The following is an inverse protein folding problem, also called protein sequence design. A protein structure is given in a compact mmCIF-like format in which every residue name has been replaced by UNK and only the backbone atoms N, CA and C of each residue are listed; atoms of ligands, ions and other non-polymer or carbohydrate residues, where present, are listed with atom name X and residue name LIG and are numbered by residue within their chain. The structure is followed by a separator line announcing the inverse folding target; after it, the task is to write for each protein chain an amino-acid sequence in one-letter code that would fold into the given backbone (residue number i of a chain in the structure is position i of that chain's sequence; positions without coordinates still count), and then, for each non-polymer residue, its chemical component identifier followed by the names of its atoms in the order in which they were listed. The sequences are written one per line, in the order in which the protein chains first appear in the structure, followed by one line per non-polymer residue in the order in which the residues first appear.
data_IF_022781708634
#
_entry.id   IF_022781708634
#
_cell.length_a   1.000
_cell.length_b   1.000
_cell.length_c   1.000
_cell.angle_alpha   90.00
_cell.angle_beta   90.00
_cell.angle_gamma   90.00
#
_symmetry.space_group_name_H-M   'P 1'
#
loop_
_entity.id
_entity.type
_entity.pdbx_description
1 polymer ?
#
# COMPACT_ATOMS: atom_id res chain seq x y z
N UNK A 1 -8.85 -5.00 -25.00
CA UNK A 1 -9.08 -5.52 -23.41
C UNK A 1 -7.95 -5.63 -22.72
N UNK A 2 -6.74 -5.15 -23.21
CA UNK A 2 -5.39 -4.33 -22.46
C UNK A 2 -5.43 -3.52 -21.99
N UNK A 3 -6.30 -2.11 -22.23
CA UNK A 3 -6.68 -1.10 -21.35
C UNK A 3 -7.35 -1.38 -20.31
N UNK A 4 -8.32 -2.50 -20.03
CA UNK A 4 -8.75 -2.79 -19.12
C UNK A 4 -8.21 -3.58 -18.39
N UNK A 5 -7.30 -4.14 -18.51
CA UNK A 5 -6.32 -5.25 -17.87
C UNK A 5 -5.53 -4.20 -16.81
N UNK A 6 -4.65 -3.35 -17.51
CA UNK A 6 -3.78 -2.51 -16.55
C UNK A 6 -4.60 -1.33 -15.75
N UNK A 7 -5.33 -0.95 -16.07
CA UNK A 7 -6.45 -0.37 -15.31
C UNK A 7 -7.16 -0.85 -14.31
N UNK A 8 -7.80 -2.57 -14.27
CA UNK A 8 -7.84 -3.25 -13.04
C UNK A 8 -6.69 -3.10 -11.85
N UNK A 9 -5.72 -3.32 -12.60
CA UNK A 9 -4.73 -3.41 -11.51
C UNK A 9 -4.16 -2.77 -10.94
N UNK A 10 -4.31 -1.82 -11.35
CA UNK A 10 -3.77 0.10 -11.06
C UNK A 10 -4.79 0.47 -9.77
N UNK A 11 -6.20 0.31 -9.83
CA UNK A 11 -7.49 0.45 -8.94
C UNK A 11 -7.00 -0.50 -8.07
N UNK A 12 -6.80 -2.00 -7.94
CA UNK A 12 -6.98 -3.02 -6.83
C UNK A 12 -6.23 -2.90 -6.41
N UNK A 13 -4.72 -2.47 -6.69
CA UNK A 13 -3.75 -2.71 -5.88
C UNK A 13 -3.49 -0.91 -5.05
N UNK A 14 -3.53 0.19 -5.72
CA UNK A 14 -3.64 1.13 -5.24
C UNK A 14 -5.04 1.00 -3.62
N UNK A 15 -6.23 0.91 -4.23
CA UNK A 15 -6.91 0.48 -2.83
C UNK A 15 -6.84 -0.54 -1.46
N UNK A 16 -6.30 -1.79 -2.27
CA UNK A 16 -5.48 -2.47 -1.13
C UNK A 16 -4.23 -1.77 -0.36
N UNK A 17 -3.19 -0.92 -0.92
CA UNK A 17 -2.22 -0.48 -0.69
C UNK A 17 -3.12 0.97 0.19
N UNK A 18 -3.58 1.81 -0.11
CA UNK A 18 -4.28 2.38 0.83
C UNK A 18 -5.23 2.11 2.65
N UNK A 19 -5.74 0.98 1.77
CA UNK A 19 -5.78 0.06 3.37
C UNK A 19 -5.37 -0.44 4.20
N UNK A 20 -4.03 -1.14 3.80
CA UNK A 20 -2.67 -1.48 4.15
C UNK A 20 -2.10 -0.44 5.20
N UNK A 21 -2.04 0.85 4.51
CA UNK A 21 -1.45 2.33 4.64
C UNK A 21 -2.32 3.18 5.70
N UNK A 22 -3.85 3.11 5.98
CA UNK A 22 -4.52 3.10 6.98
C UNK A 22 -4.34 2.51 7.87
N UNK A 23 -3.98 1.48 8.10
CA UNK A 23 -3.39 0.86 9.46
C UNK A 23 -2.50 1.45 10.33
N UNK A 24 -0.81 1.78 9.65
CA UNK A 24 -0.12 2.62 9.78
C UNK A 24 -0.66 3.96 10.03
N UNK A 25 -1.47 4.60 9.62
CA UNK A 25 -1.89 5.69 10.11
C UNK A 25 -2.94 5.91 11.42
N UNK A 26 -3.93 4.72 11.36
CA UNK A 26 -4.47 4.69 12.75
C UNK A 26 -3.83 4.15 13.73
N UNK A 27 -2.51 3.17 14.31
CA UNK A 27 -1.60 3.52 15.38
C UNK A 27 -0.31 4.62 14.98
N UNK A 28 -0.30 5.21 13.63
CA UNK A 28 0.72 6.56 14.41
C UNK A 28 -0.60 7.78 14.66
N UNK A 29 -1.63 7.53 14.54
CA UNK A 29 -2.77 8.55 15.77
C UNK A 29 -2.99 8.57 17.11
N UNK A 30 -3.11 6.78 17.31
CA UNK A 30 -2.73 6.18 18.65
C UNK A 30 -1.20 6.61 19.05
N UNK A 31 -0.19 6.30 18.79
CA UNK A 31 1.29 6.90 19.11
C UNK A 31 1.17 8.29 19.11
N UNK A 32 0.26 9.50 18.56
CA UNK A 32 0.93 10.52 18.67
C UNK A 32 -0.60 11.36 20.06
N UNK A 33 -1.13 10.29 20.73
CA UNK A 33 -2.27 10.49 21.54
C UNK A 33 -0.94 10.08 22.96
N UNK A 34 -0.51 9.31 22.81
CA UNK A 34 0.72 8.46 23.99
C UNK A 34 1.50 9.41 23.93
N UNK A 35 2.31 10.37 23.10
CA UNK A 35 3.09 10.99 23.17
C UNK A 35 2.57 12.29 23.84
N UNK A 36 1.50 12.91 23.35
CA UNK A 36 1.00 13.95 23.99
C UNK A 36 0.89 13.75 25.76
N UNK A 37 0.49 12.61 25.84
CA UNK A 37 -0.06 12.42 26.91
C UNK A 37 1.24 12.29 27.97
N UNK A 38 2.23 11.89 27.90
CA UNK A 38 3.62 11.59 28.19
C UNK A 38 3.96 12.99 28.15
N UNK A 39 3.92 13.85 27.30
CA UNK A 39 4.53 15.00 27.32
C UNK A 39 3.84 15.92 28.75
N UNK A 40 2.74 16.37 28.72
CA UNK A 40 1.65 16.70 29.94
C UNK A 40 2.44 15.61 30.92
N UNK A 41 2.49 14.15 31.38
CA UNK A 41 2.77 13.91 32.49
C UNK A 41 4.13 14.26 33.04
N UNK A 42 5.34 14.41 31.84
CA UNK A 42 6.61 15.40 32.41
C UNK A 42 6.53 16.74 32.51
N UNK A 43 5.76 17.44 31.96
CA UNK A 43 5.80 18.90 32.46
C UNK A 43 4.60 18.81 33.86
N UNK A 44 3.96 17.95 33.69
CA UNK A 44 3.34 17.82 35.61
C UNK A 44 4.46 17.28 37.11
N UNK A 45 5.49 16.70 36.34
CA UNK A 45 6.70 16.44 37.46
C UNK A 45 7.27 17.26 37.37
N UNK A 46 7.69 17.70 36.69
CA UNK A 46 8.96 19.33 36.66
C UNK A 46 7.77 20.62 37.35
N UNK A 47 6.37 20.50 37.15
CA UNK A 47 6.11 21.57 37.81
C UNK A 47 5.85 21.22 39.62
N UNK A 48 5.57 19.69 39.66
CA UNK A 48 5.58 19.32 40.71
C UNK A 48 6.51 18.98 41.79
N UNK A 49 7.70 19.38 40.73
CA UNK A 49 9.60 19.46 41.12
C UNK A 49 9.39 20.72 41.99
N UNK A 50 8.72 21.61 40.92
CA UNK A 50 9.43 23.30 41.12
C UNK A 50 8.57 23.24 42.31
N UNK A 51 7.28 23.06 42.71
CA UNK A 51 6.70 23.39 43.60
C UNK A 51 6.65 23.16 44.84
N UNK A 52 7.54 21.87 44.74
CA UNK A 52 8.04 21.20 46.01
C UNK A 52 9.20 22.36 46.39
N UNK A 53 9.95 22.50 45.35
CA UNK A 53 11.11 23.57 45.89
C UNK A 53 10.73 24.76 46.53
N UNK A 54 9.64 25.38 46.52
CA UNK A 54 8.88 26.28 46.58
C UNK A 54 8.58 26.11 48.00
N UNK A 55 7.61 25.11 48.09
CA UNK A 55 7.14 24.95 49.61
C UNK A 55 8.03 24.71 50.98
N UNK A 56 9.39 23.77 50.35
CA UNK A 56 10.18 23.38 51.22
C UNK A 56 10.99 24.34 52.04
N UNK A 57 11.31 25.67 50.78
CA UNK A 57 12.77 26.90 51.03
C UNK A 57 11.72 28.07 51.72
N UNK A 58 9.98 27.57 51.91
CA UNK A 58 9.59 28.56 52.41
C UNK A 58 9.61 29.97 51.46
N UNK A 59 9.67 29.32 50.47
CA UNK A 59 9.78 30.45 48.95
C UNK A 59 8.52 30.40 47.92
N UNK A 60 8.06 31.91 47.43
CA UNK A 60 7.31 31.47 46.21
C UNK A 60 7.76 31.27 45.68
N UNK A 61 7.05 30.22 44.53
CA UNK A 61 6.85 29.80 43.07
C UNK A 61 7.71 30.28 42.18
N UNK A 62 7.30 32.21 42.63
CA UNK A 62 8.78 32.72 41.24
C UNK A 62 9.98 32.60 41.98
N UNK A 63 10.27 32.16 43.24
CA UNK A 63 11.55 32.62 44.26
C UNK A 63 12.30 31.22 44.32
N UNK A 64 11.15 30.39 44.15
CA UNK A 64 12.24 28.77 43.75
C UNK A 64 12.25 29.15 42.38
N UNK A 65 11.80 29.23 41.53
CA UNK A 65 11.92 29.24 40.13
C UNK A 65 13.71 30.26 39.87
N UNK A 66 14.00 31.33 40.88
CA UNK A 66 15.29 31.91 41.32
C UNK A 66 16.32 31.46 41.59
N UNK A 67 16.07 29.93 42.79
CA UNK A 67 16.60 29.58 43.97
C UNK A 67 17.13 28.27 43.31
N UNK A 68 17.56 27.99 41.86
CA UNK A 68 18.21 26.43 41.34
C UNK A 68 19.35 26.61 41.31
N UNK A 69 19.93 28.12 41.70
CA UNK A 69 21.14 28.41 42.01
C UNK A 69 21.64 28.19 44.14
N UNK A 70 21.72 27.21 44.38
CA UNK A 70 22.22 26.75 45.50
C UNK A 70 22.02 25.22 46.00
N UNK A 71 22.66 24.50 46.66
CA UNK A 71 22.65 23.56 46.63
C UNK A 71 21.89 22.78 48.04
N UNK A 72 20.74 21.51 47.98
CA UNK A 72 20.28 21.24 49.12
C UNK A 72 20.30 19.80 48.86
N UNK A 73 21.46 18.88 49.40
CA UNK A 73 20.91 17.60 49.82
C UNK A 73 20.08 17.57 50.87
N UNK A 74 19.58 16.39 51.10
CA UNK A 74 18.52 15.97 51.99
C UNK A 74 17.01 15.74 51.45
N UNK A 75 16.22 14.67 52.21
CA UNK A 75 14.41 15.06 51.89
C UNK A 75 14.24 14.59 50.23
N UNK A 76 14.16 13.62 49.40
CA UNK A 76 12.54 13.18 49.90
C UNK A 76 12.48 11.12 50.04
N UNK A 77 12.31 10.89 50.92
CA UNK A 77 11.46 9.36 50.78
C UNK A 77 10.34 9.88 50.70
N UNK A 78 10.03 8.45 49.33
CA UNK A 78 8.69 7.88 49.38
C UNK A 78 8.83 7.55 47.57
N UNK A 79 8.85 6.20 46.96
CA UNK A 79 9.33 5.18 47.20
C UNK A 79 10.23 4.68 45.95
N UNK A 80 12.02 4.36 45.97
CA UNK A 80 12.24 4.00 44.80
C UNK A 80 11.66 2.31 44.71
N UNK A 81 11.26 1.55 45.49
CA UNK A 81 10.20 0.60 45.75
C UNK A 81 9.01 0.55 44.66
N UNK A 82 8.25 2.07 44.83
CA UNK A 82 7.22 1.88 43.80
C UNK A 82 7.67 2.00 41.90
N UNK A 83 8.51 2.38 42.33
CA UNK A 83 9.33 2.61 40.92
C UNK A 83 10.20 1.14 40.59
N UNK A 84 10.65 0.38 41.12
CA UNK A 84 11.16 -0.88 41.24
C UNK A 84 9.77 -1.72 40.64
N UNK A 85 8.78 -1.95 41.19
CA UNK A 85 7.09 -2.43 41.40
C UNK A 85 6.59 -2.17 39.92
N UNK A 86 6.71 -1.03 39.17
CA UNK A 86 6.22 -0.24 38.35
C UNK A 86 6.86 -0.98 37.19
N UNK A 87 8.40 -0.88 37.56
CA UNK A 87 9.33 -1.34 36.45
C UNK A 87 8.92 -2.97 35.81
N UNK A 88 9.11 -3.76 37.03
CA UNK A 88 8.72 -5.00 37.01
C UNK A 88 7.32 -5.98 36.85
N UNK A 89 6.44 -4.99 36.67
CA UNK A 89 5.16 -5.21 36.22
C UNK A 89 5.01 -4.61 34.43
N UNK A 90 6.14 -3.58 34.44
CA UNK A 90 6.32 -3.23 32.47
C UNK A 90 7.19 -3.82 31.77
N UNK A 91 7.52 -5.40 31.73
CA UNK A 91 8.61 -6.22 31.69
C UNK A 91 9.64 -5.00 30.92
N UNK A 92 10.50 -4.13 31.41
CA UNK A 92 11.02 -3.12 30.84
C UNK A 92 12.77 -4.06 30.89
N UNK A 93 13.59 -3.26 30.33
CA UNK A 93 14.85 -3.78 29.77
C UNK A 93 16.09 -3.80 30.74
N UNK A 94 16.13 -5.16 30.75
CA UNK A 94 16.94 -5.09 31.94
C UNK A 94 18.33 -4.52 32.96
N UNK A 95 18.85 -3.85 31.99
CA UNK A 95 19.80 -2.65 32.31
C UNK A 95 18.82 -1.49 32.93
N UNK A 96 17.82 -1.14 32.56
CA UNK A 96 17.24 -0.03 33.68
C UNK A 96 16.45 -0.40 34.60
N UNK A 97 16.12 -2.01 35.03
CA UNK A 97 15.87 -2.41 36.00
C UNK A 97 16.67 -2.66 36.93
N UNK A 98 18.08 -2.77 36.46
CA UNK A 98 19.20 -2.36 37.73
C UNK A 98 19.34 -1.13 38.09
N UNK A 99 19.49 -0.50 37.00
CA UNK A 99 19.75 1.08 37.40
C UNK A 99 18.68 1.76 38.65
N UNK A 100 17.13 1.00 38.31
CA UNK A 100 16.15 1.28 39.72
C UNK A 100 16.58 0.47 40.78
N UNK A 101 17.30 -0.80 40.75
CA UNK A 101 17.32 -1.29 41.77
C UNK A 101 18.60 -0.51 42.81
N UNK A 102 19.97 -0.31 41.69
CA UNK A 102 20.78 0.50 42.43
C UNK A 102 20.35 1.39 42.85
N UNK A 103 19.58 2.19 42.79
CA UNK A 103 19.12 3.53 43.20
C UNK A 103 18.58 3.63 44.30
N UNK A 104 17.96 2.79 44.40
CA UNK A 104 16.91 1.82 45.80
C UNK A 104 18.36 1.52 46.93
N UNK A 105 19.06 1.20 46.40
CA UNK A 105 20.46 0.23 47.33
C UNK A 105 21.41 2.02 48.42
N UNK A 106 20.81 2.80 47.69
CA UNK A 106 21.54 4.11 47.54
C UNK A 106 20.77 5.04 48.62
N UNK A 107 21.44 5.40 50.25
CA UNK A 107 20.72 5.50 51.23
C UNK A 107 19.66 7.61 51.07
N UNK A 108 20.62 7.96 49.92
CA UNK A 108 20.48 9.21 49.57
C UNK A 108 20.01 9.08 47.86
N UNK A 109 19.08 10.07 47.61
CA UNK A 109 19.21 10.47 46.11
C UNK A 109 18.69 11.69 46.33
N UNK A 110 19.14 12.63 45.14
CA UNK A 110 18.72 14.01 45.06
C UNK A 110 16.83 14.10 44.19
N UNK A 111 16.52 14.83 44.76
CA UNK A 111 15.43 15.13 44.16
C UNK A 111 15.56 15.56 42.33
N UNK A 112 16.64 16.05 42.11
CA UNK A 112 16.87 15.77 40.95
C UNK A 112 16.91 14.85 40.08
N UNK A 113 17.40 13.74 40.52
CA UNK A 113 17.93 12.78 39.82
C UNK A 113 16.73 12.01 40.32
N UNK A 114 16.06 12.09 41.55
CA UNK A 114 14.72 11.30 41.45
C UNK A 114 13.18 11.97 39.95
N UNK A 115 13.72 13.37 39.97
CA UNK A 115 13.23 13.62 38.55
C UNK A 115 13.46 13.29 37.40
N UNK A 116 14.99 13.02 36.75
CA UNK A 116 15.60 12.64 36.15
C UNK A 116 14.82 10.94 35.76
N UNK A 117 14.82 10.36 37.28
CA UNK A 117 14.45 8.93 36.65
C UNK A 117 12.73 8.74 36.41
N UNK A 118 12.12 9.60 37.03
CA UNK A 118 10.59 9.94 36.53
C UNK A 118 10.73 9.69 35.49
N UNK A 119 11.20 11.21 34.36
CA UNK A 119 10.96 11.43 33.00
C UNK A 119 11.89 10.14 32.40
N UNK A 120 12.71 9.68 32.86
CA UNK A 120 13.07 8.37 31.97
C UNK A 120 12.11 7.05 31.55
N UNK A 121 11.75 6.78 33.21
CA UNK A 121 10.67 5.76 33.54
C UNK A 121 9.36 6.05 32.38
N UNK A 122 8.71 7.30 32.23
CA UNK A 122 7.98 7.58 31.86
C UNK A 122 7.97 7.18 29.84
N UNK A 123 9.53 7.43 29.47
CA UNK A 123 9.88 7.45 28.26
C UNK A 123 10.65 5.98 28.44
N UNK A 124 10.79 5.00 29.19
CA UNK A 124 10.77 3.84 29.37
C UNK A 124 9.26 2.86 28.64
N UNK A 125 8.24 3.51 29.48
CA UNK A 125 6.77 2.58 28.90
C UNK A 125 6.69 3.43 27.59
N UNK A 126 6.20 4.43 27.33
CA UNK A 126 6.02 5.28 26.09
C UNK A 126 7.15 4.79 24.73
N UNK A 127 8.11 3.91 25.03
CA UNK A 127 8.87 3.41 23.91
C UNK A 127 8.68 1.91 24.01
N UNK A 128 8.32 1.29 24.88
CA UNK A 128 8.04 -0.25 25.17
C UNK A 128 6.62 -0.37 24.15
N UNK A 129 5.65 1.01 24.61
CA UNK A 129 4.55 0.43 23.80
C UNK A 129 4.62 0.67 22.14
N UNK A 130 5.62 1.54 21.79
CA UNK A 130 5.80 2.16 20.74
C UNK A 130 6.50 0.65 20.29
N UNK A 131 7.50 0.22 20.65
CA UNK A 131 7.61 -1.34 20.45
C UNK A 131 6.90 -2.05 20.07
N UNK A 132 6.31 -2.70 20.98
CA UNK A 132 5.09 -3.44 20.69
C UNK A 132 4.18 -3.35 19.54
N UNK A 133 3.37 -2.37 19.46
CA UNK A 133 2.69 -1.68 18.50
C UNK A 133 3.17 -1.60 17.24
N UNK A 134 4.61 -1.15 17.24
CA UNK A 134 5.28 -1.03 15.52
C UNK A 134 5.53 -2.47 15.55
N UNK A 135 5.70 -3.25 16.13
CA UNK A 135 6.09 -4.99 16.06
C UNK A 135 4.18 -5.34 15.17
N UNK A 136 3.11 -5.10 15.71
CA UNK A 136 1.74 -5.57 15.57
C UNK A 136 1.57 -4.91 14.58
N UNK A 137 1.49 -4.01 14.09
CA UNK A 137 1.02 -3.33 12.82
C UNK A 137 1.62 -3.75 11.75
N UNK A 138 3.08 -3.98 12.18
CA UNK A 138 4.14 -4.45 10.85
C UNK A 138 3.55 -6.08 10.51
N UNK A 139 3.40 -6.97 11.47
CA UNK A 139 3.01 -7.99 11.38
C UNK A 139 1.60 -8.54 10.44
N UNK A 140 0.73 -7.45 10.88
CA UNK A 140 -0.74 -7.32 10.33
C UNK A 140 -0.49 -6.92 8.51
N UNK A 141 0.24 -5.55 9.01
CA UNK A 141 0.20 -5.29 7.24
C UNK A 141 0.78 -5.92 6.47
N UNK A 142 1.99 -6.86 7.19
CA UNK A 142 3.13 -8.09 5.84
C UNK A 142 1.97 -8.86 5.65
N UNK A 143 1.44 -9.42 6.79
CA UNK A 143 0.09 -10.67 6.40
C UNK A 143 -0.69 -9.88 5.29
N UNK A 144 -1.71 -9.34 5.79
CA UNK A 144 -2.84 -8.92 4.81
C UNK A 144 -2.06 -8.65 3.36
N UNK A 145 -0.64 -7.67 3.41
CA UNK A 145 -0.49 -7.58 2.10
C UNK A 145 -0.16 -8.94 1.17
N UNK A 146 0.57 -9.41 2.00
CA UNK A 146 0.65 -11.06 1.45
C UNK A 146 -0.20 -11.59 0.84
N UNK A 147 -1.30 -12.17 1.87
CA UNK A 147 -2.91 -12.96 1.41
C UNK A 147 -3.46 -12.22 0.53
N UNK A 148 -3.46 -10.93 0.82
CA UNK A 148 -4.87 -10.16 -0.08
C UNK A 148 -4.07 -9.84 -1.72
N UNK A 149 -2.85 -9.99 -1.18
CA UNK A 149 -2.18 -9.90 -2.78
C UNK A 149 -2.24 -10.80 -3.74
N UNK A 150 -2.45 -11.98 -3.04
CA UNK A 150 -2.14 -13.39 -3.62
C UNK A 150 -3.66 -13.72 -4.24
N UNK A 151 -4.81 -13.36 -3.30
CA UNK A 151 -6.24 -13.32 -3.59
C UNK A 151 -7.11 -12.48 -4.45
N UNK A 152 -6.11 -11.28 -5.03
CA UNK A 152 -6.90 -10.08 -5.79
C UNK A 152 -6.37 -10.69 -7.51
N UNK A 153 -4.73 -11.48 -7.13
CA UNK A 153 -4.37 -11.73 -8.16
C UNK A 153 -5.03 -13.66 -9.08
N UNK A 154 -5.25 -13.98 -7.81
CA UNK A 154 -6.15 -15.29 -8.47
C UNK A 154 -7.78 -15.93 -8.69
N UNK A 155 -8.34 -14.36 -7.87
CA UNK A 155 -9.50 -13.91 -8.38
C UNK A 155 -9.75 -13.54 -9.66
N UNK A 156 -8.51 -12.56 -9.94
CA UNK A 156 -8.37 -11.90 -11.59
C UNK A 156 -8.63 -12.77 -12.45
N UNK A 157 -7.18 -13.86 -12.27
CA UNK A 157 -7.13 -15.19 -12.78
C UNK A 157 -8.30 -16.16 -12.93
N UNK A 158 -9.23 -16.14 -12.30
CA UNK A 158 -10.04 -16.90 -12.28
C UNK A 158 -9.90 -18.80 -11.60
N UNK A 159 -8.42 -18.67 -11.26
CA UNK A 159 -7.87 -19.85 -11.23
C UNK A 159 -7.01 -19.59 -9.63
N UNK A 160 -7.62 -20.49 -8.65
CA UNK A 160 -7.23 -20.71 -7.62
C UNK A 160 -5.60 -21.91 -7.56
N UNK A 161 -4.41 -21.44 -6.89
CA UNK A 161 -3.15 -21.81 -6.66
C UNK A 161 -3.10 -22.26 -5.68
N UNK A 162 -2.58 -23.06 -5.43
CA UNK A 162 -1.92 -23.35 -3.40
C UNK A 162 -0.96 -22.35 -3.46
N UNK A 163 -0.67 -22.40 -2.13
CA UNK A 163 0.30 -21.22 -2.17
C UNK A 163 0.50 -21.45 -0.64
N UNK A 164 2.32 -21.01 0.00
CA UNK A 164 2.60 -21.21 1.45
C UNK A 164 2.04 -20.54 2.59
N UNK A 165 1.69 -20.82 3.59
CA UNK A 165 1.31 -20.00 4.42
C UNK A 165 2.20 -19.04 5.23
N UNK A 166 2.40 -18.02 5.49
CA UNK A 166 3.22 -17.23 6.35
C UNK A 166 2.89 -17.89 8.19
N UNK A 167 3.94 -18.59 8.39
CA UNK A 167 3.95 -18.91 9.56
C UNK A 167 4.69 -17.95 10.31
N UNK A 168 3.97 -17.66 12.22
CA UNK A 168 4.68 -16.54 12.98
C UNK A 168 6.17 -16.59 12.82
N UNK A 169 7.02 -17.67 12.60
CA UNK A 169 8.58 -17.44 12.54
C UNK A 169 9.26 -16.66 11.26
N UNK A 170 8.20 -16.83 10.39
CA UNK A 170 8.46 -16.50 9.02
C UNK A 170 8.29 -14.77 9.20
N UNK A 171 7.23 -14.19 9.70
CA UNK A 171 6.92 -13.03 9.54
C UNK A 171 7.72 -12.40 10.79
N UNK A 172 8.42 -13.09 11.99
CA UNK A 172 8.94 -12.48 12.53
C UNK A 172 11.18 -12.45 12.22
N UNK A 173 10.82 -12.89 11.28
CA UNK A 173 12.49 -12.90 10.74
C UNK A 173 12.24 -12.17 9.87
N UNK A 174 11.16 -11.94 8.79
CA UNK A 174 10.97 -10.65 8.11
C UNK A 174 11.00 -9.05 8.87
N UNK A 175 10.36 -8.93 10.14
CA UNK A 175 10.06 -8.31 11.10
C UNK A 175 11.56 -7.15 11.29
N UNK A 176 12.45 -8.79 11.86
CA UNK A 176 13.72 -8.27 12.65
C UNK A 176 14.88 -8.41 11.55
N UNK A 177 14.58 -8.19 10.11
CA UNK A 177 16.15 -7.93 9.57
C UNK A 177 15.84 -6.48 8.94
N UNK A 178 16.95 -6.09 9.03
CA UNK A 178 17.00 -4.44 8.50
C UNK A 178 17.04 -4.49 6.64
N UNK A 179 16.37 -3.62 6.87
CA UNK A 179 16.21 -3.37 4.78
C UNK A 179 16.59 -1.99 4.54
N UNK A 180 16.75 -1.11 5.54
CA UNK A 180 17.63 0.34 5.05
C UNK A 180 19.02 0.38 4.85
N UNK A 181 19.47 0.84 4.27
CA UNK A 181 20.67 0.84 4.11
C UNK A 181 21.49 1.38 4.85
N UNK A 182 21.14 1.73 6.28
CA UNK A 182 21.74 2.11 7.99
C UNK A 182 22.26 0.92 8.32
N UNK A 183 21.34 0.13 8.15
CA UNK A 183 21.67 -1.62 8.67
C UNK A 183 20.49 -1.62 9.84
N UNK A 184 19.71 -0.71 10.37
CA UNK A 184 18.75 -0.67 11.12
C UNK A 184 17.57 -1.08 11.05
N UNK A 185 16.96 -2.00 12.26
CA UNK A 185 16.01 -2.37 11.91
C UNK A 185 14.96 -1.17 13.21
N UNK A 186 13.37 -1.00 12.59
CA UNK A 186 12.58 -0.21 13.27
C UNK A 186 12.47 -0.17 14.81
N UNK A 187 12.83 -1.59 15.68
CA UNK A 187 13.03 -1.65 16.87
C UNK A 187 14.76 -0.59 17.28
N UNK A 188 15.61 -0.67 16.28
CA UNK A 188 16.60 0.00 16.83
C UNK A 188 17.06 0.84 16.66
N UNK A 189 16.19 1.76 15.38
CA UNK A 189 16.00 2.86 15.39
C UNK A 189 14.82 3.32 17.18
N UNK A 190 13.81 2.61 17.27
CA UNK A 190 12.95 3.37 18.06
C UNK A 190 14.24 3.50 19.97
N UNK A 191 14.55 2.36 20.01
CA UNK A 191 15.60 2.21 21.46
C UNK A 191 16.44 3.58 21.27
N UNK A 192 17.48 3.34 19.99
CA UNK A 192 18.61 4.59 19.78
C UNK A 192 17.74 5.91 19.75
N UNK A 193 16.63 6.02 19.44
CA UNK A 193 15.61 7.45 19.56
C UNK A 193 15.73 7.85 21.00
N UNK A 194 15.14 6.53 21.74
CA UNK A 194 14.71 6.88 23.15
C UNK A 194 16.50 7.29 24.04
N UNK A 195 17.22 6.18 23.85
CA UNK A 195 18.61 7.10 24.28
C UNK A 195 18.93 8.03 23.87
N UNK A 196 19.02 8.29 22.86
CA UNK A 196 18.81 9.54 22.43
C UNK A 196 17.92 10.75 23.28
N UNK A 197 17.12 10.76 23.35
CA UNK A 197 16.19 11.45 23.99
C UNK A 197 16.03 11.53 24.96
N UNK A 198 16.32 10.68 26.10
CA UNK A 198 17.18 10.66 27.51
C UNK A 198 17.84 11.62 27.66
N UNK A 199 19.47 11.14 26.50
CA UNK A 199 20.56 12.64 27.18
C UNK A 199 20.13 13.81 26.50
N UNK A 200 19.08 14.10 26.00
CA UNK A 200 18.90 15.55 25.10
C UNK A 200 18.26 15.87 26.11
N UNK A 201 17.26 15.20 27.19
CA UNK A 201 16.02 15.77 28.14
C UNK A 201 17.19 16.21 29.58
N UNK A 202 18.01 15.12 29.81
CA UNK A 202 18.90 14.73 30.80
C UNK A 202 19.83 16.59 30.75
N UNK A 203 20.60 16.84 29.64
CA UNK A 203 21.26 17.84 29.48
C UNK A 203 20.49 19.21 29.07
N UNK A 204 19.52 19.35 28.61
CA UNK A 204 18.82 20.68 28.92
C UNK A 204 18.21 20.77 30.06
N UNK A 205 18.19 20.05 30.81
CA UNK A 205 17.54 20.46 31.85
C UNK A 205 18.68 20.82 33.01
N UNK A 206 19.86 19.54 32.79
CA UNK A 206 20.72 20.44 33.67
C UNK A 206 21.69 21.77 33.41
N UNK A 207 21.21 22.02 31.79
CA UNK A 207 22.04 23.20 31.32
C UNK A 207 20.89 24.31 31.78
N UNK A 208 19.88 24.09 32.00
CA UNK A 208 18.84 24.77 32.58
C UNK A 208 19.07 25.51 33.56
N UNK A 209 18.68 24.39 34.97
CA UNK A 209 19.55 24.56 36.05
C UNK A 209 21.04 25.48 36.12
N UNK A 210 21.84 25.22 35.75
CA UNK A 210 23.28 25.67 34.96
C UNK A 210 23.18 27.09 34.99
N UNK A 211 22.53 27.67 34.03
CA UNK A 211 22.30 28.85 33.51
C UNK A 211 21.32 29.37 34.50
N UNK A 212 20.30 29.19 35.26
CA UNK A 212 19.04 29.52 35.75
C UNK A 212 18.41 30.02 35.35
N UNK A 213 17.99 29.52 34.02
CA UNK A 213 16.88 29.47 33.00
C UNK A 213 15.44 29.62 33.81
N UNK A 214 14.25 30.14 33.52
CA UNK A 214 13.37 30.28 34.14
C UNK A 214 12.84 28.94 33.76
N UNK A 215 11.88 28.38 34.64
CA UNK A 215 11.43 26.82 34.70
C UNK A 215 10.54 26.78 33.28
N UNK A 216 9.72 27.49 33.13
CA UNK A 216 8.44 27.52 32.09
C UNK A 216 9.70 27.74 31.01
N UNK A 217 10.36 28.02 30.34
CA UNK A 217 11.62 27.99 29.70
C UNK A 217 12.39 26.70 29.23
N UNK A 218 12.32 26.37 30.52
CA UNK A 218 13.06 24.18 30.78
C UNK A 218 12.09 23.60 30.20
N UNK A 219 10.83 23.71 30.66
CA UNK A 219 9.54 22.94 30.16
C UNK A 219 8.73 23.23 28.28
N UNK A 220 9.61 24.19 28.44
CA UNK A 220 8.86 24.50 27.10
C UNK A 220 9.59 23.69 26.03
N UNK A 221 11.23 24.02 26.45
CA UNK A 221 12.32 23.58 25.70
C UNK A 221 12.01 21.56 25.81
N UNK A 222 11.84 21.31 26.73
CA UNK A 222 11.71 19.82 26.61
C UNK A 222 10.05 19.27 25.94
N UNK A 223 9.36 20.11 26.35
CA UNK A 223 7.84 19.84 25.49
C UNK A 223 8.19 20.12 24.08
N UNK A 224 9.07 20.85 23.47
CA UNK A 224 9.71 20.92 21.81
C UNK A 224 9.88 20.15 21.24
N UNK A 225 11.20 19.51 22.19
CA UNK A 225 11.71 18.12 22.55
C UNK A 225 11.55 17.09 22.00
N UNK A 226 10.70 16.62 23.10
CA UNK A 226 9.37 15.67 22.59
C UNK A 226 8.34 15.68 21.66
N UNK A 227 8.00 17.20 21.36
CA UNK A 227 7.15 17.24 19.85
C UNK A 227 8.05 16.45 18.63
N UNK A 228 9.23 16.99 18.65
CA UNK A 228 9.93 16.68 17.37
C UNK A 228 10.04 15.00 17.77
N UNK A 229 10.20 14.64 18.60
CA UNK A 229 10.61 12.98 18.70
C UNK A 229 9.14 12.47 18.40
N UNK A 230 8.07 13.43 18.64
CA UNK A 230 6.75 12.41 18.61
C UNK A 230 6.70 12.72 16.78
N UNK A 231 7.06 13.44 16.02
CA UNK A 231 6.76 13.63 14.47
C UNK A 231 7.95 12.89 13.89
N UNK A 232 8.93 12.32 14.31
CA UNK A 232 9.88 11.84 14.12
C UNK A 232 9.00 9.67 13.81
N UNK A 233 8.71 9.70 15.14
CA UNK A 233 7.86 8.71 15.38
C UNK A 233 6.85 7.74 14.49
N UNK A 234 6.07 9.33 14.34
CA UNK A 234 4.97 9.17 13.38
C UNK A 234 5.25 9.11 11.79
N UNK A 235 6.37 9.58 11.40
CA UNK A 235 7.25 9.21 9.69
C UNK A 235 8.00 7.71 10.29
N UNK A 236 8.01 7.34 10.91
CA UNK A 236 9.24 6.29 10.88
C UNK A 236 7.69 4.91 11.00
N UNK A 237 6.78 4.85 11.34
CA UNK A 237 5.41 4.48 11.48
C UNK A 237 5.07 4.19 9.70
N UNK A 238 5.23 5.18 9.32
CA UNK A 238 4.33 5.15 7.82
C UNK A 238 5.09 5.09 7.19
N UNK A 239 6.74 5.15 7.30
CA UNK A 239 7.92 4.60 6.26
C UNK A 239 7.90 2.95 6.17
N UNK A 240 7.90 2.43 7.72
CA UNK A 240 8.02 0.93 7.46
C UNK A 240 7.07 0.64 7.26
N UNK A 241 5.59 0.70 7.89
CA UNK A 241 4.08 0.54 7.56
C UNK A 241 4.38 0.12 5.59
N UNK A 242 4.76 1.36 4.70
CA UNK A 242 5.02 1.21 3.05
C UNK A 242 6.16 -0.17 2.75
N UNK A 243 7.05 -0.35 3.59
CA UNK A 243 7.70 -1.18 3.70
C UNK A 243 7.15 -2.49 3.27
N UNK A 244 6.73 -3.01 5.33
CA UNK A 244 6.10 -4.35 4.94
C UNK A 244 5.05 -4.07 4.44
N UNK A 245 4.00 -3.04 3.65
CA UNK A 245 3.28 -3.72 2.69
C UNK A 245 3.60 -4.08 1.48
N UNK A 246 5.36 -3.38 1.17
CA UNK A 246 5.69 -3.66 -0.11
C UNK A 246 6.27 -5.31 0.11
N UNK A 247 6.97 -5.64 0.73
CA UNK A 247 7.62 -6.64 1.49
C UNK A 247 6.50 -7.69 1.48
N UNK A 248 5.17 -7.59 1.66
CA UNK A 248 4.02 -8.74 1.51
C UNK A 248 3.89 -9.00 0.25
N UNK A 249 3.74 -7.66 -0.62
CA UNK A 249 3.57 -7.80 -2.48
C UNK A 249 4.61 -8.54 -2.55
N UNK A 250 5.87 -8.26 -3.00
CA UNK A 250 6.73 -9.07 -2.81
C UNK A 250 7.02 -10.21 -2.92
N UNK A 251 6.76 -10.79 -1.52
CA UNK A 251 6.28 -12.17 -1.57
C UNK A 251 5.46 -12.75 -2.17
N UNK A 252 4.19 -12.28 -2.60
CA UNK A 252 3.11 -13.08 -2.83
C UNK A 252 3.48 -12.77 -4.21
N UNK A 253 4.35 -12.12 -5.20
CA UNK A 253 4.93 -11.74 -6.26
C UNK A 253 5.87 -13.26 -6.63
N UNK A 254 6.30 -13.64 -5.93
CA UNK A 254 7.37 -14.76 -5.96
C UNK A 254 6.48 -15.92 -5.90
N UNK A 255 5.74 -16.23 -4.75
CA UNK A 255 4.65 -17.30 -4.46
C UNK A 255 3.78 -17.28 -6.02
N UNK A 256 3.54 -16.47 -6.46
CA UNK A 256 2.83 -16.27 -7.49
C UNK A 256 3.62 -16.49 -9.30
N UNK A 257 4.91 -16.85 -8.97
CA UNK A 257 5.87 -16.14 -10.44
C UNK A 257 5.60 -15.17 -11.03
N UNK A 258 5.60 -13.87 -10.74
CA UNK A 258 5.06 -12.83 -11.68
C UNK A 258 6.79 -12.32 -11.72
N UNK A 259 6.99 -12.07 -13.32
CA UNK A 259 8.42 -12.05 -14.02
C UNK A 259 8.35 -10.69 -13.79
N UNK A 260 7.56 -9.57 -13.89
CA UNK A 260 7.91 -8.16 -14.15
C UNK A 260 6.93 -7.31 -13.56
N UNK A 261 7.11 -6.36 -13.24
CA UNK A 261 6.37 -5.45 -11.82
C UNK A 261 5.96 -3.73 -12.36
N UNK A 262 5.01 -3.48 -12.30
CA UNK A 262 4.78 -1.96 -12.89
C UNK A 262 5.03 -0.85 -11.88
N UNK A 263 5.60 0.36 -11.53
CA UNK A 263 5.43 0.72 -10.68
C UNK A 263 4.55 1.68 -10.62
N UNK A 264 3.42 2.25 -9.79
CA UNK A 264 2.48 2.89 -9.76
C UNK A 264 2.36 4.02 -8.70
N UNK A 265 2.74 5.18 -9.05
CA UNK A 265 3.06 6.07 -8.05
C UNK A 265 1.51 7.18 -8.04
N UNK A 266 1.13 7.17 -6.55
CA UNK A 266 -0.54 7.80 -6.63
C UNK A 266 -0.61 8.93 -6.95
N UNK A 267 -1.86 9.51 -7.41
CA UNK A 267 -2.01 10.41 -8.85
C UNK A 267 -2.53 11.43 -8.04
N UNK A 268 -1.62 12.26 -6.88
CA UNK A 268 -2.37 13.21 -6.11
C UNK A 268 -1.01 14.70 -6.10
N UNK A 269 -1.20 15.86 -5.28
CA UNK A 269 -0.54 17.25 -4.70
C UNK A 269 0.47 16.47 -4.01
N UNK A 270 0.39 15.44 -3.62
CA UNK A 270 1.42 14.70 -2.41
C UNK A 270 2.38 13.89 -2.77
N UNK A 271 2.03 13.34 -4.27
CA UNK A 271 3.56 12.68 -4.65
C UNK A 271 3.99 13.34 -5.06
N UNK A 272 5.87 12.62 -4.28
CA UNK A 272 7.18 13.66 -5.10
C UNK A 272 7.46 13.12 -6.20
N UNK A 273 8.52 14.31 -6.24
CA UNK A 273 9.12 14.29 -8.37
C UNK A 273 9.49 13.20 -8.11
N UNK A 274 10.24 12.36 -7.23
CA UNK A 274 11.44 10.83 -7.13
C UNK A 274 10.06 9.90 -7.51
N UNK A 275 8.89 9.82 -7.06
CA UNK A 275 7.62 9.35 -7.35
C UNK A 275 7.52 9.26 -8.66
N UNK A 276 7.07 10.62 -8.78
CA UNK A 276 6.31 10.52 -10.47
C UNK A 276 7.11 10.22 -11.66
N UNK A 277 8.54 10.77 -11.50
CA UNK A 277 9.78 9.98 -12.46
C UNK A 277 9.84 7.98 -12.50
N UNK A 278 9.32 7.61 -11.56
CA UNK A 278 9.64 6.23 -11.25
C UNK A 278 7.72 5.59 -12.02
N UNK A 279 6.93 6.62 -11.88
CA UNK A 279 5.58 6.49 -12.30
C UNK A 279 5.59 5.50 -14.08
N UNK A 280 4.95 4.21 -13.52
CA UNK A 280 4.70 3.34 -15.11
C UNK A 280 5.97 2.88 -15.18
N UNK A 281 6.76 2.38 -15.00
CA UNK A 281 8.14 1.61 -15.04
C UNK A 281 8.17 0.67 -14.70
N UNK A 282 8.29 -0.22 -15.94
CA UNK A 282 8.49 -2.04 -15.55
C UNK A 282 9.76 -2.30 -15.47
N UNK A 283 9.80 -3.79 -14.42
CA UNK A 283 10.46 -3.71 -13.76
C UNK A 283 10.96 -5.15 -13.74
N UNK A 284 12.03 -6.13 -14.19
CA UNK A 284 11.71 -7.24 -13.95
C UNK A 284 11.89 -7.43 -12.20
N UNK A 285 11.01 -9.43 -11.60
CA UNK A 285 11.02 -9.40 -10.18
C UNK A 285 12.62 -9.88 -9.70
N UNK A 286 13.71 -10.30 -10.20
CA UNK A 286 14.71 -10.34 -10.05
C UNK A 286 15.59 -9.04 -9.57
N UNK A 287 15.08 -8.20 -9.92
CA UNK A 287 15.34 -6.68 -9.55
C UNK A 287 15.05 -5.78 -8.68
N UNK A 288 13.46 -6.47 -7.99
CA UNK A 288 12.45 -5.91 -7.11
C UNK A 288 13.50 -6.14 -5.24
N UNK A 289 13.72 -4.71 -5.39
CA UNK A 289 14.56 -4.33 -3.98
C UNK A 289 13.23 -3.04 -3.33
N UNK A 290 13.13 -3.03 -2.35
CA UNK A 290 12.28 -2.15 -1.45
C UNK A 290 13.36 -1.04 -1.36
N UNK A 291 13.20 0.29 -1.00
CA UNK A 291 14.19 1.40 -1.40
C UNK A 291 14.83 1.57 -2.57
N UNK A 292 15.03 1.04 -3.22
CA UNK A 292 15.76 1.20 -4.85
C UNK A 292 14.44 0.82 -5.94
N UNK A 293 14.35 -0.15 -6.49
CA UNK A 293 13.47 -0.41 -7.44
C UNK A 293 12.09 -0.73 -6.89
N UNK A 294 11.89 -0.94 -5.93
CA UNK A 294 10.15 -0.89 -5.36
C UNK A 294 10.27 -0.15 -4.48
N UNK A 295 8.89 0.63 -4.00
CA UNK A 295 8.73 1.71 -2.77
C UNK A 295 8.81 0.76 -1.45
N UNK A 296 9.07 1.49 -0.62
CA UNK A 296 8.80 3.13 -0.53
C UNK A 296 10.34 4.08 -0.93
N UNK A 297 10.06 4.64 -1.72
CA UNK A 297 11.37 5.50 -2.19
C UNK A 297 11.41 6.67 -1.30
N UNK A 298 10.82 6.88 -0.07
CA UNK A 298 11.24 8.26 0.52
C UNK A 298 10.21 7.73 1.84
N UNK A 299 10.53 8.93 2.68
CA UNK A 299 9.50 8.69 4.08
C UNK A 299 8.71 9.07 3.67
N UNK A 300 7.22 8.48 4.22
CA UNK A 300 6.26 8.72 4.22
C UNK A 300 5.43 8.26 2.22
N UNK A 301 6.26 7.29 1.83
CA UNK A 301 5.80 6.89 0.45
C UNK A 301 4.52 6.41 0.25
N UNK A 302 3.41 6.65 -0.82
CA UNK A 302 2.27 5.95 -0.73
C UNK A 302 2.12 5.05 -2.13
N UNK A 303 3.37 5.23 -2.82
CA UNK A 303 3.17 4.53 -4.26
C UNK A 303 3.37 2.89 -4.11
N UNK A 304 2.74 2.09 -5.06
CA UNK A 304 2.25 0.49 -4.88
C UNK A 304 3.29 0.00 -5.67
N UNK A 305 3.40 -1.14 -6.26
CA UNK A 305 3.74 -2.27 -7.51
C UNK A 305 2.48 -2.20 -8.16
N UNK A 306 2.67 -3.07 -9.26
CA UNK A 306 1.40 -4.12 -9.31
C UNK A 306 1.75 -4.77 -10.38
N UNK A 307 0.86 -6.13 -10.50
CA UNK A 307 1.96 -7.35 -11.44
C UNK A 307 1.66 -6.73 -13.27
N UNK A 308 3.13 -7.16 -13.85
CA UNK A 308 2.51 -6.64 -14.98
C UNK A 308 2.90 -7.92 -16.30
N UNK A 309 2.08 -7.69 -17.14
CA UNK A 309 2.31 -9.07 -18.02
C UNK A 309 2.11 -8.42 -19.43
N UNK A 310 3.21 -8.59 -19.79
CA UNK A 310 3.44 -8.35 -21.38
C UNK A 310 1.84 -8.73 -22.34
N UNK A 311 1.65 -7.77 -22.72
CA UNK A 311 0.38 -8.00 -23.32
C UNK A 311 0.30 -9.10 -25.04
N UNK A 312 1.23 -9.45 -24.77
CA UNK A 312 1.28 -10.20 -26.46
C UNK A 312 0.45 -11.81 -26.34
N UNK A 313 -0.42 -11.80 -25.91
CA UNK A 313 -1.13 -12.98 -25.44
C UNK A 313 -2.93 -12.46 -25.85
N UNK A 314 -3.27 -11.89 -26.50
CA UNK A 314 -4.26 -11.32 -26.61
C UNK A 314 -4.94 -12.20 -27.97
N UNK A 315 -6.04 -13.06 -28.03
CA UNK A 315 -7.17 -13.17 -28.62
C UNK A 315 -7.68 -12.58 -29.57
N UNK A 316 -8.21 -12.29 -30.66
CA UNK A 316 -9.16 -11.72 -31.64
C UNK A 316 -10.07 -12.67 -32.11
N UNK A 317 -11.00 -12.76 -31.57
CA UNK A 317 -12.76 -12.98 -32.47
C UNK A 317 -12.67 -13.03 -33.75
N UNK A 318 -12.41 -13.72 -34.43
CA UNK A 318 -12.30 -13.86 -35.52
C UNK A 318 -14.02 -15.26 -36.35
N UNK A 319 -14.40 -14.99 -37.64
CA UNK A 319 -15.89 -15.59 -37.75
C UNK A 319 -15.28 -16.27 -39.11
N UNK A 320 -15.22 -17.82 -39.02
CA UNK A 320 -15.16 -18.17 -40.19
C UNK A 320 -16.43 -18.28 -41.42
N UNK A 321 -16.03 -19.00 -42.51
CA UNK A 321 -16.80 -18.68 -43.72
C UNK A 321 -18.20 -19.89 -43.16
N UNK A 322 -18.10 -20.71 -42.33
CA UNK A 322 -19.27 -21.79 -41.57
C UNK A 322 -19.75 -21.02 -40.72
N UNK A 323 -19.49 -19.78 -40.76
CA UNK A 323 -20.61 -18.70 -39.42
C UNK A 323 -20.23 -18.76 -37.89
N UNK A 324 -18.92 -20.15 -37.66
CA UNK A 324 -18.30 -20.01 -36.33
C UNK A 324 -17.79 -18.78 -35.88
N UNK A 325 -17.60 -18.48 -34.67
CA UNK A 325 -16.59 -17.48 -34.29
C UNK A 325 -15.29 -18.81 -33.63
N UNK A 326 -14.39 -18.28 -34.10
CA UNK A 326 -12.79 -18.61 -33.57
C UNK A 326 -11.76 -18.05 -33.39
N UNK A 327 -10.67 -18.24 -32.56
CA UNK A 327 -9.97 -17.15 -32.08
C UNK A 327 -8.21 -16.82 -33.23
N UNK A 328 -8.02 -15.68 -33.33
CA UNK A 328 -6.60 -15.42 -34.11
C UNK A 328 -5.39 -14.66 -33.12
N UNK A 329 -4.62 -14.62 -33.40
CA UNK A 329 -3.36 -13.88 -32.38
C UNK A 329 -4.13 -12.05 -32.41
N UNK A 330 -3.82 -11.92 -31.41
CA UNK A 330 -4.83 -10.42 -31.34
C UNK A 330 -3.72 -9.10 -31.54
N UNK A 331 -2.69 -9.27 -32.48
CA UNK A 331 -1.97 -8.37 -33.11
C UNK A 331 -2.39 -8.45 -35.16
N UNK A 332 -2.69 -9.86 -35.01
CA UNK A 332 -3.37 -9.90 -36.68
C UNK A 332 -4.12 -8.86 -36.97
N UNK A 333 -4.00 -8.31 -38.35
CA UNK A 333 -3.93 -7.21 -38.86
C UNK A 333 -5.68 -7.91 -40.33
N UNK A 334 -6.45 -7.07 -40.22
CA UNK A 334 -7.63 -7.66 -41.01
C UNK A 334 -7.13 -8.17 -42.58
N UNK A 335 -6.19 -7.24 -43.01
CA UNK A 335 -4.86 -8.02 -44.29
C UNK A 335 -4.24 -9.31 -44.36
N UNK A 336 -3.70 -9.53 -43.28
CA UNK A 336 -2.77 -10.86 -42.73
C UNK A 336 -3.98 -11.83 -42.68
N UNK A 337 -5.06 -11.63 -41.69
CA UNK A 337 -6.16 -12.57 -41.46
C UNK A 337 -6.98 -12.92 -43.46
N UNK A 338 -7.27 -11.60 -43.64
CA UNK A 338 -7.56 -11.98 -45.06
C UNK A 338 -6.92 -13.20 -46.32
N UNK A 339 -5.57 -12.74 -45.81
CA UNK A 339 -4.71 -13.60 -46.86
C UNK A 339 -4.40 -14.39 -46.20
N UNK A 340 -4.18 -15.15 -45.27
CA UNK A 340 -3.94 -16.14 -44.75
C UNK A 340 -5.64 -17.21 -45.05
N UNK A 341 -6.70 -16.89 -45.26
CA UNK A 341 -7.76 -17.30 -45.70
C UNK A 341 -7.23 -17.80 -46.95
N UNK A 342 -7.85 -19.20 -47.84
CA UNK A 342 -8.24 -20.01 -48.93
C UNK A 342 -9.14 -19.25 -49.84
N UNK A 343 -9.00 -19.46 -51.07
CA UNK A 343 -9.75 -18.64 -51.90
C UNK A 343 -11.37 -19.21 -51.86
N UNK A 344 -11.80 -19.69 -51.94
CA UNK A 344 -13.09 -20.64 -50.85
C UNK A 344 -13.57 -20.05 -50.12
N UNK A 345 -12.85 -19.56 -48.95
CA UNK A 345 -13.31 -18.67 -47.65
C UNK A 345 -13.39 -17.58 -48.52
N UNK A 346 -12.78 -16.82 -48.92
CA UNK A 346 -12.52 -15.22 -49.27
C UNK A 346 -13.87 -15.65 -49.89
N UNK A 347 -14.17 -16.34 -51.21
CA UNK A 347 -15.65 -16.27 -51.79
C UNK A 347 -16.62 -16.38 -51.27
N UNK A 348 -16.77 -17.29 -50.32
CA UNK A 348 -17.94 -16.93 -49.21
C UNK A 348 -17.72 -15.72 -48.88
N UNK A 349 -16.94 -15.25 -47.82
CA UNK A 349 -17.26 -13.70 -47.63
C UNK A 349 -17.42 -12.66 -48.16
N UNK A 350 -16.69 -12.59 -49.35
CA UNK A 350 -17.73 -11.66 -50.29
C UNK A 350 -18.66 -11.97 -50.55
N UNK A 351 -19.67 -12.90 -50.58
CA UNK A 351 -21.00 -13.25 -51.37
C UNK A 351 -21.44 -13.09 -50.14
N UNK A 352 -20.88 -13.54 -48.60
CA UNK A 352 -22.01 -13.37 -47.62
C UNK A 352 -22.31 -11.39 -47.30
N UNK A 353 -21.37 -11.23 -47.98
CA UNK A 353 -21.29 -8.89 -47.58
C UNK A 353 -22.35 -8.99 -48.74
N UNK A 354 -22.10 -9.46 -50.01
CA UNK A 354 -23.19 -8.72 -51.19
C UNK A 354 -24.59 -9.05 -51.00
N UNK A 355 -24.76 -10.26 -50.13
CA UNK A 355 -25.94 -10.68 -49.50
C UNK A 355 -26.45 -9.46 -48.45
N UNK A 356 -25.81 -9.20 -47.98
CA UNK A 356 -25.98 -8.33 -46.52
C UNK A 356 -26.28 -6.69 -46.85
N UNK A 357 -25.49 -6.66 -47.95
CA UNK A 357 -25.66 -5.22 -48.37
C UNK A 357 -26.71 -4.95 -49.52
N UNK A 358 -27.10 -5.92 -50.29
CA UNK A 358 -28.14 -5.99 -51.02
C UNK A 358 -29.41 -6.74 -50.17
N UNK A 359 -29.14 -6.94 -48.95
CA UNK A 359 -30.68 -7.58 -48.10
C UNK A 359 -32.04 -7.12 -48.67
N UNK A 360 -31.44 -5.74 -48.33
CA UNK A 360 -33.21 -5.04 -48.34
C UNK A 360 -34.09 -4.84 -49.48
N UNK A 361 -32.96 -4.72 -50.87
CA UNK A 361 -33.31 -4.90 -51.92
C UNK A 361 -33.65 -5.68 -52.75
N UNK A 362 -33.31 -7.39 -52.39
CA UNK A 362 -33.20 -8.44 -52.80
C UNK A 362 -34.54 -8.94 -52.40
N UNK A 363 -34.48 -8.93 -50.74
CA UNK A 363 -36.21 -9.21 -50.29
C UNK A 363 -37.22 -8.35 -50.59
N UNK A 364 -37.19 -7.01 -50.82
CA UNK A 364 -38.10 -6.86 -52.04
C UNK A 364 -38.36 -7.06 -52.94
N UNK A 365 -37.31 -7.81 -54.06
CA UNK A 365 -37.28 -8.67 -54.95
C UNK A 365 -37.88 -9.82 -55.48
N UNK A 366 -37.83 -10.75 -54.26
CA UNK A 366 -37.67 -11.86 -53.60
C UNK A 366 -39.25 -11.86 -53.36
N UNK A 367 -40.11 -10.75 -52.42
CA UNK A 367 -41.25 -10.81 -52.25
C UNK A 367 -41.80 -10.78 -53.77
N UNK A 368 -41.67 -9.80 -54.48
CA UNK A 368 -42.49 -9.58 -55.76
C UNK A 368 -42.21 -10.60 -56.49
N UNK A 369 -41.22 -11.30 -56.48
CA UNK A 369 -41.10 -12.12 -57.75
C UNK A 369 -42.15 -13.72 -56.96
N UNK A 370 -42.13 -13.59 -55.91
CA UNK A 370 -42.91 -14.78 -55.23
C UNK A 370 -44.38 -14.60 -55.64
N UNK A 371 -44.85 -13.08 -55.65
CA UNK A 371 -45.66 -12.72 -55.61
C UNK A 371 -46.43 -13.14 -57.10
N UNK A 372 -45.40 -12.89 -58.14
CA UNK A 372 -46.31 -13.29 -59.42
C UNK A 372 -45.78 -14.77 -59.81
N UNK A 373 -44.97 -15.31 -59.60
CA UNK A 373 -44.48 -16.65 -60.01
C UNK A 373 -44.48 -17.71 -59.30
N UNK A 374 -45.01 -17.28 -57.84
CA UNK A 374 -45.09 -18.28 -56.55
C UNK A 374 -44.34 -19.54 -56.18
N UNK A 375 -44.77 -20.93 -56.78
CA UNK A 375 -43.72 -21.88 -56.21
C UNK A 375 -42.43 -21.95 -57.18
N UNK A 376 -42.34 -21.20 -57.99
CA UNK A 376 -41.16 -21.00 -59.23
C UNK A 376 -40.27 -20.61 -58.74
N UNK A 377 -40.19 -19.14 -57.78
CA UNK A 377 -39.44 -19.14 -57.29
C UNK A 377 -38.55 -19.78 -56.11
N UNK A 378 -36.93 -19.57 -55.87
CA UNK A 378 -36.67 -20.47 -54.62
C UNK A 378 -37.48 -20.38 -53.45
N UNK A 379 -37.40 -21.37 -53.04
CA UNK A 379 -38.15 -22.02 -51.32
C UNK A 379 -38.49 -21.02 -50.24
N UNK A 380 -36.67 -20.41 -50.45
CA UNK A 380 -36.15 -19.65 -48.93
C UNK A 380 -35.81 -18.34 -49.88
N UNK A 381 -35.78 -16.86 -48.96
CA UNK A 381 -34.85 -15.82 -49.02
C UNK A 381 -33.01 -15.95 -49.56
N UNK A 382 -32.88 -16.79 -48.47
CA UNK A 382 -31.55 -17.29 -48.63
C UNK A 382 -31.23 -18.04 -50.06
N UNK A 383 -32.25 -19.03 -50.52
CA UNK A 383 -31.88 -19.81 -51.49
C UNK A 383 -31.76 -18.92 -53.02
N UNK A 384 -32.96 -17.67 -52.69
CA UNK A 384 -33.27 -16.89 -54.01
C UNK A 384 -31.61 -15.95 -54.04
N UNK A 385 -31.17 -15.45 -52.76
CA UNK A 385 -29.64 -14.45 -52.89
C UNK A 385 -28.89 -15.72 -53.28
N UNK A 386 -28.56 -17.08 -52.78
CA UNK A 386 -27.83 -18.18 -53.26
C UNK A 386 -27.75 -18.16 -54.93
N UNK A 387 -28.95 -18.56 -55.42
CA UNK A 387 -28.87 -18.32 -56.67
C UNK A 387 -28.39 -17.12 -57.53
N UNK A 388 -29.44 -16.02 -57.02
CA UNK A 388 -29.08 -14.64 -57.99
C UNK A 388 -27.20 -14.57 -58.02
N UNK A 389 -26.70 -14.60 -56.64
CA UNK A 389 -25.26 -14.30 -57.00
C UNK A 389 -24.42 -15.47 -57.03
N UNK A 390 -24.72 -16.98 -57.24
CA UNK A 390 -23.80 -18.11 -57.18
C UNK A 390 -24.06 -18.26 -58.66
N UNK A 391 -25.18 -18.32 -59.97
CA UNK A 391 -25.43 -19.16 -60.60
C UNK A 391 -26.45 -18.00 -61.39
N UNK A 392 -25.38 -17.83 -62.50
CA UNK A 392 -25.80 -16.63 -63.50
C UNK A 392 -26.68 -17.84 -64.75
N UNK A 393 -26.75 -18.29 -64.83
CA UNK A 393 -27.60 -19.01 -65.74
C UNK A 393 -29.04 -19.50 -65.29
N UNK A 394 -28.97 -19.54 -64.05
CA UNK A 394 -30.46 -19.60 -63.33
C UNK A 394 -31.12 -18.33 -62.95
N UNK A 395 -29.94 -17.71 -62.43
CA UNK A 395 -30.98 -15.98 -62.29
C UNK A 395 -31.55 -15.43 -63.22
N UNK A 396 -30.93 -15.38 -64.72
CA UNK A 396 -31.03 -15.54 -66.34
C UNK A 396 -32.09 -16.09 -66.80
N UNK A 397 -32.65 -17.17 -66.32
CA UNK A 397 -33.71 -17.99 -66.52
C UNK A 397 -35.18 -17.93 -65.61
N UNK A 398 -34.61 -17.38 -64.65
CA UNK A 398 -35.71 -16.67 -63.10
C UNK A 398 -36.37 -15.30 -64.11
N UNK A 399 -35.56 -14.37 -64.33
CA UNK A 399 -35.50 -13.59 -65.03
C UNK A 399 -36.42 -13.15 -66.27
N UNK A 400 -36.18 -13.84 -66.93
CA UNK A 400 -37.30 -13.66 -68.36
C UNK A 400 -38.58 -14.35 -67.64
N UNK A 401 -38.25 -15.35 -67.05
CA UNK A 401 -40.10 -15.81 -66.38
C UNK A 401 -40.77 -15.04 -66.00
N UNK A 402 -39.87 -14.38 -65.07
CA UNK A 402 -40.68 -12.71 -64.23
C UNK A 402 -41.20 -11.99 -65.66
N UNK A 403 -40.61 -11.48 -66.29
CA UNK A 403 -40.99 -10.94 -67.29
C UNK A 403 -41.94 -11.39 -68.40
N UNK A 404 -41.60 -12.38 -68.78
CA UNK A 404 -43.01 -13.25 -69.56
C UNK A 404 -44.19 -13.23 -68.46
N UNK A 405 -44.47 -13.27 -67.38
CA UNK A 405 -45.90 -13.77 -66.50
C UNK A 405 -45.72 -12.32 -66.11
N UNK A 406 -45.46 -11.76 -66.39
CA UNK A 406 -45.93 -10.11 -66.12
C UNK A 406 -46.09 -9.58 -67.15
N UNK A 407 -46.09 -10.16 -68.86
CA UNK A 407 -46.90 -9.92 -69.78
C UNK A 407 -48.18 -10.25 -70.23
N UNK A 408 -48.37 -11.82 -69.07
CA UNK A 408 -49.63 -11.91 -69.28
C UNK A 408 -50.63 -11.10 -68.79
#
# INVERSE_FOLDING_TARGET
MAYLQSKYWKNRFMQLNESLLQKGEQYQRELEREYKAAITEIEKDIEIWLKRLADNNGISLSEAKKLLREHELDEFHWSVYEYIKKGKENALNQRWMKELENASAKVHISRYEALLMQIRQRLELLYKSQDEGMKKVSEEILSESYYYTIYEVQKRLEQGMPFARLNDKAIEMVISKPWAADGKTFNDRIWGNKEKLISELQTNLTQSLIRGDPPDKAIKAISQRLNVTKQQAGRLVMTESAFFATEGQRRAYEELEVEQYEIVATLDSHTSEICRSLDGKVLPMKDYSPGNTAPPFHPWCRTVTVPYFDDNFTQRAARGSDGRTYYVDGDMSYNDWWNSLSEDEQGKLILDRKKSQNYSRDKKQYEKYKEILGDQVPKSFDKFQEMKYNDVEKWEELQLRYQDEKLR
#
